data_IF_830431291103
#
_entry.id   IF_830431291103
#
_cell.length_a   1.000
_cell.length_b   1.000
_cell.length_c   1.000
_cell.angle_alpha   90.00
_cell.angle_beta   90.00
_cell.angle_gamma   90.00
#
_symmetry.space_group_name_H-M   'P 1'
#
loop_
_entity.id
_entity.type
_entity.pdbx_description
1 polymer ?
#
# COMPACT_ATOMS: atom_id res chain seq x y z
N UNK A 1 26.53 -28.38 2.80
CA UNK A 1 25.80 -26.72 2.35
C UNK A 1 25.83 -26.38 0.89
N UNK A 2 25.08 -26.35 0.45
CA UNK A 2 24.88 -26.11 -1.12
C UNK A 2 24.77 -23.99 -1.43
N UNK A 3 26.45 -24.09 -2.25
CA UNK A 3 26.33 -22.33 -2.15
C UNK A 3 25.31 -21.89 -2.62
N UNK A 4 24.61 -20.77 -1.74
CA UNK A 4 23.25 -19.92 -2.20
C UNK A 4 24.35 -18.97 -3.06
N UNK A 5 24.22 -18.81 -4.09
CA UNK A 5 24.58 -17.81 -4.93
C UNK A 5 24.12 -16.83 -4.25
N UNK A 6 24.89 -15.87 -4.02
CA UNK A 6 24.26 -14.76 -2.84
C UNK A 6 23.84 -13.89 -3.99
N UNK A 7 22.42 -14.06 -4.56
CA UNK A 7 21.69 -12.94 -5.09
C UNK A 7 22.07 -11.34 -4.54
N UNK A 8 21.91 -10.66 -5.78
CA UNK A 8 23.29 -9.06 -5.21
C UNK A 8 21.72 -8.21 -5.33
N UNK A 9 21.95 -7.18 -4.48
CA UNK A 9 21.14 -5.88 -4.08
C UNK A 9 20.92 -5.29 -5.45
N UNK A 10 19.42 -4.64 -5.74
CA UNK A 10 19.15 -4.06 -7.22
C UNK A 10 18.27 -2.47 -6.40
N UNK A 11 18.10 -1.65 -7.58
CA UNK A 11 17.87 -0.43 -7.46
C UNK A 11 17.03 -0.32 -8.57
N UNK A 12 16.34 0.83 -8.94
CA UNK A 12 15.66 1.33 -9.98
C UNK A 12 16.63 1.58 -10.84
N UNK A 13 16.12 1.88 -12.43
CA UNK A 13 17.26 2.09 -13.59
C UNK A 13 17.30 3.15 -13.37
N UNK A 14 16.02 4.38 -13.19
CA UNK A 14 16.08 5.19 -13.50
C UNK A 14 15.35 5.93 -12.17
N UNK A 15 15.06 7.00 -12.41
CA UNK A 15 13.97 7.83 -11.41
C UNK A 15 12.54 7.96 -11.98
N UNK A 16 11.36 7.89 -11.65
CA UNK A 16 9.97 8.13 -11.73
C UNK A 16 9.62 8.79 -10.81
N UNK A 17 8.43 10.04 -11.43
CA UNK A 17 7.56 9.92 -9.89
C UNK A 17 5.95 9.60 -10.23
N UNK A 18 4.81 9.67 -9.59
CA UNK A 18 3.74 9.82 -9.64
C UNK A 18 2.94 10.65 -9.03
N UNK A 19 2.05 11.04 -9.78
CA UNK A 19 0.58 12.38 -8.98
C UNK A 19 -0.15 11.80 -8.99
N UNK A 20 -0.88 12.18 -7.69
CA UNK A 20 -2.43 12.12 -7.30
C UNK A 20 -2.66 13.02 -6.15
N UNK A 21 -3.66 12.59 -5.86
CA UNK A 21 -4.57 13.32 -4.48
C UNK A 21 -4.21 11.96 -3.25
N UNK A 22 -3.80 12.28 -2.20
CA UNK A 22 -3.53 11.91 -1.17
C UNK A 22 -5.10 11.08 -0.68
N UNK A 23 -5.55 10.19 -0.15
CA UNK A 23 -6.76 9.65 0.30
C UNK A 23 -7.43 10.08 1.21
N UNK A 24 -6.41 10.21 2.61
CA UNK A 24 -7.41 10.79 3.44
C UNK A 24 -6.93 12.10 3.56
N UNK A 25 -5.83 12.83 2.66
CA UNK A 25 -5.55 14.53 3.53
C UNK A 25 -6.42 15.15 2.21
N UNK A 26 -6.66 14.25 1.09
CA UNK A 26 -7.26 14.97 -0.13
C UNK A 26 -6.05 16.28 -1.15
N UNK A 27 -5.03 15.75 -0.58
CA UNK A 27 -3.95 17.27 -1.01
C UNK A 27 -3.50 16.48 -2.12
N UNK A 28 -3.12 17.14 -3.34
CA UNK A 28 -1.97 16.86 -4.56
C UNK A 28 -0.77 16.74 -3.97
N UNK A 29 -0.23 15.09 -4.17
CA UNK A 29 0.78 14.67 -4.15
C UNK A 29 1.69 14.49 -4.95
N UNK A 30 3.22 14.78 -4.83
CA UNK A 30 3.86 13.89 -5.30
C UNK A 30 5.07 12.95 -4.88
N UNK A 31 5.14 11.93 -5.84
CA UNK A 31 5.93 11.11 -4.83
C UNK A 31 6.91 10.62 -5.81
N UNK A 32 8.03 10.86 -5.98
CA UNK A 32 9.55 10.12 -6.40
C UNK A 32 10.05 9.42 -6.00
N UNK A 33 10.35 8.14 -7.28
CA UNK A 33 11.24 7.13 -6.40
C UNK A 33 12.68 7.29 -7.33
N UNK A 34 13.91 7.33 -6.58
CA UNK A 34 14.96 7.34 -6.88
C UNK A 34 15.98 6.36 -6.76
N UNK A 35 16.97 5.77 -7.41
CA UNK A 35 17.75 5.14 -7.57
C UNK A 35 18.76 5.28 -5.95
N UNK A 36 19.07 4.44 -5.17
CA UNK A 36 19.70 4.16 -4.30
C UNK A 36 20.67 3.39 -4.04
N UNK A 37 22.11 4.34 -3.61
CA UNK A 37 23.39 3.19 -3.25
C UNK A 37 23.26 1.83 -2.40
N UNK A 38 23.49 0.76 -2.45
CA UNK A 38 23.69 -0.30 -1.85
C UNK A 38 23.54 -0.24 0.05
N UNK A 39 23.21 -0.85 0.68
CA UNK A 39 22.94 -1.08 2.13
C UNK A 39 22.35 0.23 2.19
N UNK A 40 21.77 0.49 1.05
CA UNK A 40 20.03 2.16 1.43
C UNK A 40 18.98 1.58 2.26
N UNK A 41 18.57 0.57 1.93
CA UNK A 41 17.04 0.06 2.17
C UNK A 41 15.89 0.93 1.37
N UNK A 42 15.44 0.98 2.09
CA UNK A 42 13.87 2.62 1.39
C UNK A 42 14.03 3.46 2.74
N UNK A 43 14.21 4.59 2.44
CA UNK A 43 13.90 5.80 2.65
C UNK A 43 13.17 6.73 2.11
N UNK A 44 12.42 7.31 3.15
CA UNK A 44 11.27 8.00 2.46
C UNK A 44 11.67 9.70 3.17
N UNK A 45 12.05 10.99 2.54
CA UNK A 45 12.47 11.72 2.02
C UNK A 45 11.31 12.69 2.41
N UNK A 46 10.37 13.74 2.86
CA UNK A 46 10.03 14.85 3.29
C UNK A 46 10.29 15.94 2.64
N UNK A 47 9.83 16.12 1.24
CA UNK A 47 10.99 17.44 0.64
C UNK A 47 9.82 18.77 0.34
N UNK A 48 9.11 18.52 1.49
CA UNK A 48 8.08 20.01 1.50
C UNK A 48 8.59 20.61 3.06
N UNK A 49 9.43 19.85 4.27
CA UNK A 49 9.59 20.14 5.19
C UNK A 49 11.21 20.74 5.88
N UNK A 50 11.15 21.79 6.11
CA UNK A 50 12.37 22.51 6.45
C UNK A 50 13.36 21.60 6.77
N UNK A 51 14.74 20.96 5.88
CA UNK A 51 15.75 19.95 6.56
C UNK A 51 15.57 19.10 5.65
N UNK A 52 14.55 18.62 4.97
CA UNK A 52 13.77 17.46 4.40
C UNK A 52 14.17 16.11 5.00
N UNK A 53 13.84 16.26 6.29
CA UNK A 53 13.37 14.68 7.01
C UNK A 53 13.53 13.69 6.02
N UNK A 54 14.35 12.42 6.74
CA UNK A 54 14.59 11.08 6.05
C UNK A 54 13.73 10.28 7.26
N UNK A 55 13.09 9.36 6.51
CA UNK A 55 12.41 8.38 7.95
C UNK A 55 12.94 6.63 7.20
N UNK A 56 13.57 6.30 7.38
CA UNK A 56 13.77 4.74 7.18
C UNK A 56 12.49 3.46 6.99
N UNK A 57 12.18 3.52 6.14
CA UNK A 57 11.11 2.33 5.70
C UNK A 57 11.33 1.15 6.70
N UNK A 58 11.18 0.48 8.12
CA UNK A 58 11.68 -0.09 8.75
C UNK A 58 10.49 -0.48 9.92
N UNK A 59 10.19 -1.36 10.16
CA UNK A 59 8.96 -1.93 11.16
C UNK A 59 9.22 -1.18 12.20
N UNK A 60 10.31 -0.78 13.01
CA UNK A 60 10.35 0.24 14.09
C UNK A 60 9.68 1.51 13.85
N UNK A 61 9.55 2.14 12.78
CA UNK A 61 9.26 3.18 12.47
C UNK A 61 7.87 3.38 12.10
N UNK A 62 6.56 2.32 12.54
CA UNK A 62 5.47 1.98 11.79
C UNK A 62 4.51 2.55 13.32
N UNK A 63 4.16 3.81 12.77
CA UNK A 63 3.89 4.38 14.29
C UNK A 63 2.12 4.10 13.65
N UNK A 64 1.56 4.12 12.82
CA UNK A 64 -0.29 3.77 13.05
C UNK A 64 -0.31 3.00 11.94
N UNK A 65 -1.68 2.34 11.85
CA UNK A 65 -2.06 1.16 11.11
C UNK A 65 -3.54 1.14 10.78
N UNK A 66 -3.88 2.43 10.99
CA UNK A 66 -5.24 2.23 11.32
C UNK A 66 -5.78 3.19 9.46
N UNK A 67 -6.57 2.22 8.80
CA UNK A 67 -6.81 2.56 7.58
C UNK A 67 -5.47 2.55 6.55
N UNK A 68 -4.41 2.26 7.02
CA UNK A 68 -3.40 2.46 5.68
C UNK A 68 -2.33 2.28 6.87
N UNK A 69 -0.60 2.53 6.57
CA UNK A 69 0.16 2.22 6.84
C UNK A 69 0.85 3.59 6.77
N UNK A 70 1.05 3.69 8.20
CA UNK A 70 2.38 5.32 8.42
C UNK A 70 3.19 4.69 8.76
N UNK A 71 4.12 5.41 8.26
CA UNK A 71 5.90 5.32 9.12
C UNK A 71 5.68 6.84 9.93
N UNK A 72 6.42 6.66 10.83
CA UNK A 72 6.82 7.90 11.90
C UNK A 72 7.94 7.93 12.53
N UNK A 73 8.81 9.56 12.45
CA UNK A 73 10.16 9.28 12.91
C UNK A 73 10.03 10.71 14.19
N UNK A 74 9.62 10.54 14.77
CA UNK A 74 9.27 12.30 15.52
C UNK A 74 8.02 12.89 15.00
N UNK A 75 8.22 14.05 14.83
CA UNK A 75 7.14 14.85 14.47
C UNK A 75 6.55 14.84 12.94
N UNK A 76 7.81 13.38 11.81
CA UNK A 76 7.94 13.56 11.00
C UNK A 76 7.35 12.54 10.13
N UNK A 77 5.66 12.20 9.43
CA UNK A 77 5.28 11.19 9.02
C UNK A 77 5.05 10.90 7.75
N UNK A 78 4.70 9.76 7.24
CA UNK A 78 4.13 9.79 5.64
C UNK A 78 3.16 8.30 5.69
N UNK A 79 2.17 8.69 5.62
CA UNK A 79 0.97 7.68 5.55
C UNK A 79 0.59 6.79 4.03
N UNK A 80 0.09 6.21 3.62
CA UNK A 80 -0.38 5.26 3.01
C UNK A 80 0.49 4.57 1.81
N UNK A 81 1.90 4.43 2.51
CA UNK A 81 2.77 3.66 2.08
C UNK A 81 3.07 2.24 0.94
N UNK A 82 1.67 1.90 1.61
CA UNK A 82 1.34 0.19 1.48
C UNK A 82 1.79 -0.47 -0.08
N UNK A 83 0.87 0.69 -0.45
CA UNK A 83 1.16 0.14 -2.43
C UNK A 83 2.41 0.35 -2.86
N UNK A 84 2.99 1.48 -2.34
CA UNK A 84 4.72 1.60 -3.03
C UNK A 84 5.10 0.70 -2.81
N UNK A 85 5.39 0.36 -1.07
CA UNK A 85 6.47 -0.72 -0.36
C UNK A 85 5.82 -2.05 -1.16
N UNK A 86 5.28 -2.25 -1.36
CA UNK A 86 4.74 -3.62 -1.78
C UNK A 86 5.08 -4.11 -3.70
N UNK A 87 5.11 -3.08 -3.98
CA UNK A 87 5.73 -3.03 -5.15
C UNK A 87 6.92 -3.20 -5.63
N UNK A 88 7.87 -2.46 -4.78
CA UNK A 88 9.05 -2.25 -4.60
C UNK A 88 9.55 -3.96 -4.37
N UNK A 89 9.15 -4.45 -3.03
CA UNK A 89 8.71 -5.41 -2.52
C UNK A 89 8.86 -6.92 -3.50
N UNK A 90 8.29 -7.04 -4.17
CA UNK A 90 7.54 -7.92 -4.83
C UNK A 90 8.62 -7.51 -6.34
N UNK A 91 8.86 -6.75 -6.81
CA UNK A 91 9.88 -6.62 -8.00
C UNK A 91 11.47 -6.41 -7.71
N UNK A 92 11.94 -6.97 -6.32
CA UNK A 92 12.88 -7.59 -5.65
C UNK A 92 13.86 -6.67 -5.64
N UNK A 93 13.53 -4.77 -5.60
CA UNK A 93 13.65 -3.75 -5.42
C UNK A 93 14.54 -3.61 -3.93
N UNK A 94 15.92 -3.60 -3.61
CA UNK A 94 16.63 -3.34 -2.14
C UNK A 94 16.78 -2.11 -1.86
N UNK A 95 17.18 -1.05 -2.83
CA UNK A 95 17.03 0.59 -2.34
C UNK A 95 16.98 1.50 -3.25
N UNK A 96 16.27 2.06 -2.67
CA UNK A 96 15.18 3.37 -3.40
C UNK A 96 15.43 4.64 -2.02
N UNK A 97 15.64 5.23 -2.75
CA UNK A 97 15.41 6.94 -2.15
C UNK A 97 13.07 7.42 -2.45
N UNK A 98 13.01 7.27 -1.80
CA UNK A 98 11.39 7.53 -1.85
C UNK A 98 11.23 9.51 -1.51
N UNK A 99 11.04 10.04 -2.20
CA UNK A 99 10.98 11.94 -1.97
C UNK A 99 9.29 11.83 -2.61
N UNK A 100 8.88 12.13 -1.05
CA UNK A 100 7.08 13.04 -0.67
C UNK A 100 7.01 14.59 -0.52
N UNK A 101 6.43 14.77 -1.22
CA UNK A 101 6.07 16.43 -0.92
C UNK A 101 4.88 16.98 -0.22
N UNK A 102 4.53 15.96 0.80
CA UNK A 102 3.18 16.11 1.78
C UNK A 102 3.67 14.62 2.84
N UNK A 103 2.54 14.62 3.50
CA UNK A 103 2.56 13.52 4.70
C UNK A 103 2.01 12.35 3.89
N UNK A 104 1.19 12.27 2.59
CA UNK A 104 0.85 10.73 2.46
C UNK A 104 1.37 10.81 0.94
N UNK A 105 1.42 8.76 0.72
CA UNK A 105 1.52 9.09 -0.61
C UNK A 105 0.04 9.06 -1.45
N UNK A 106 0.11 9.64 -2.95
CA UNK A 106 -1.11 9.82 -3.61
C UNK A 106 -1.58 8.20 -3.54
N UNK A 107 -2.95 8.01 -3.28
CA UNK A 107 -3.78 6.92 -4.14
C UNK A 107 -4.20 6.13 -4.79
N UNK A 108 -3.73 7.57 -5.75
CA UNK A 108 -3.66 6.99 -7.52
C UNK A 108 -4.85 5.97 -7.88
N UNK A 109 -5.06 5.48 -8.78
CA UNK A 109 -6.42 4.35 -9.06
C UNK A 109 -6.87 3.52 -7.83
N UNK A 110 -6.34 3.56 -6.90
CA UNK A 110 -6.00 2.66 -5.26
C UNK A 110 -5.80 1.09 -5.47
N UNK A 111 -4.68 1.19 -6.28
CA UNK A 111 -3.82 0.10 -6.85
C UNK A 111 -2.53 -0.20 -6.64
N UNK A 112 -1.66 -1.05 -6.68
CA UNK A 112 -0.46 -1.43 -6.78
C UNK A 112 0.13 -0.98 -8.74
N UNK A 113 -0.55 -1.31 -9.13
CA UNK A 113 -0.37 -1.30 -10.84
C UNK A 113 0.66 -0.28 -11.14
N UNK A 114 -0.12 0.98 -10.69
CA UNK A 114 0.60 2.14 -11.04
C UNK A 114 2.73 1.94 -10.93
N UNK A 115 2.65 1.70 -9.97
CA UNK A 115 4.01 1.71 -9.37
C UNK A 115 5.08 0.64 -9.97
N UNK A 116 4.17 -0.55 -10.51
CA UNK A 116 4.55 -2.09 -10.81
C UNK A 116 4.95 -1.16 -12.24
N UNK A 117 4.31 -0.60 -13.21
CA UNK A 117 4.12 -0.35 -14.40
C UNK A 117 5.60 1.17 -14.76
N UNK A 118 5.49 1.92 -13.83
CA UNK A 118 6.83 2.91 -13.98
C UNK A 118 7.78 2.23 -13.04
N UNK A 119 8.45 0.96 -12.60
CA UNK A 119 9.09 0.04 -12.11
C UNK A 119 9.57 -0.58 -13.52
N UNK A 120 8.66 -1.32 -14.26
CA UNK A 120 9.32 -1.70 -15.17
C UNK A 120 9.39 -0.99 -16.00
N UNK A 121 8.99 0.12 -16.68
CA UNK A 121 9.42 1.77 -17.41
C UNK A 121 10.94 1.97 -17.28
N UNK A 122 11.10 1.84 -15.83
CA UNK A 122 12.18 2.59 -15.86
C UNK A 122 13.42 1.16 -15.75
N UNK A 123 13.16 0.19 -15.52
CA UNK A 123 14.27 -0.74 -14.89
C UNK A 123 14.55 -1.22 -13.97
N UNK A 124 15.14 -2.28 -13.79
CA UNK A 124 16.51 -2.47 -12.22
C UNK A 124 17.17 -2.60 -12.64
N UNK A 125 18.38 -2.54 -11.83
CA UNK A 125 19.97 -2.44 -12.21
C UNK A 125 20.21 -3.44 -10.43
N UNK A 126 21.69 -4.38 -10.91
CA UNK A 126 21.90 -5.26 -10.17
C UNK A 126 23.09 -4.38 -9.31
N UNK A 127 23.39 -4.48 -8.37
CA UNK A 127 24.50 -3.47 -7.55
C UNK A 127 25.90 -4.68 -6.86
N UNK A 128 26.96 -4.16 -6.80
CA UNK A 128 27.76 -5.31 -6.23
C UNK A 128 27.57 -5.89 -4.96
N UNK A 129 26.84 -5.12 -4.37
CA UNK A 129 26.78 -5.77 -2.86
C UNK A 129 25.48 -7.13 -2.61
N UNK A 130 25.65 -8.18 -2.23
CA UNK A 130 25.72 -9.13 -2.12
C UNK A 130 23.63 -8.63 -0.99
N UNK A 131 22.93 -9.49 -1.44
CA UNK A 131 21.77 -9.51 -1.13
C UNK A 131 21.46 -9.94 0.42
N UNK A 132 20.74 -9.27 1.90
CA UNK A 132 20.54 -10.25 2.67
C UNK A 132 19.82 -10.53 3.04
N UNK A 133 19.41 -11.97 3.57
CA UNK A 133 17.98 -12.47 3.63
C UNK A 133 17.78 -12.88 5.15
N UNK A 134 16.74 -12.73 5.43
CA UNK A 134 16.08 -12.84 6.82
C UNK A 134 15.35 -14.44 6.60
N UNK A 135 16.21 -15.86 6.90
CA UNK A 135 15.94 -17.24 6.59
C UNK A 135 15.16 -17.28 7.60
N UNK A 136 13.37 -17.52 7.74
CA UNK A 136 12.68 -17.96 8.39
C UNK A 136 13.09 -19.64 9.20
N UNK A 137 13.30 -19.85 10.28
CA UNK A 137 13.74 -21.41 10.73
C UNK A 137 12.56 -22.37 11.26
N UNK A 138 11.82 -21.86 12.13
CA UNK A 138 10.81 -22.08 12.87
C UNK A 138 9.68 -21.44 12.67
N UNK A 139 8.23 -21.95 12.85
CA UNK A 139 7.12 -20.88 13.04
C UNK A 139 6.95 -19.71 13.91
N UNK A 140 6.84 -18.75 13.74
CA UNK A 140 6.57 -17.59 13.98
C UNK A 140 5.11 -17.37 14.11
N UNK A 141 4.18 -17.13 15.43
CA UNK A 141 2.74 -16.55 15.78
C UNK A 141 2.56 -15.23 16.03
N UNK A 142 2.00 -14.37 15.79
CA UNK A 142 1.71 -13.28 16.23
C UNK A 142 0.32 -12.89 16.59
N UNK A 143 -0.47 -13.47 17.31
CA UNK A 143 -2.29 -12.82 17.86
C UNK A 143 -2.45 -11.56 18.20
N UNK A 144 -3.37 -11.00 18.06
CA UNK A 144 -4.32 -9.79 18.63
C UNK A 144 -5.02 -10.53 18.68
N UNK A 145 -5.13 -10.65 20.34
CA UNK A 145 -6.59 -11.04 21.25
C UNK A 145 -7.32 -10.26 21.64
N UNK A 146 -7.65 -8.84 20.69
CA UNK A 146 -9.36 -8.26 21.21
C UNK A 146 -9.32 -8.05 19.67
N UNK A 147 -8.87 -8.44 18.91
CA UNK A 147 -9.30 -8.97 16.97
C UNK A 147 -10.08 -9.81 16.63
N UNK A 148 -8.47 -10.81 17.25
CA UNK A 148 -8.78 -12.28 17.05
C UNK A 148 -8.20 -12.28 15.65
N UNK A 149 -7.81 -11.11 15.18
CA UNK A 149 -6.26 -11.47 13.93
C UNK A 149 -4.33 -11.85 14.33
N UNK A 150 -4.70 -12.83 13.51
CA UNK A 150 -3.20 -13.45 13.60
C UNK A 150 -2.67 -13.77 12.49
N UNK A 151 -1.27 -13.74 12.55
CA UNK A 151 -0.37 -13.75 11.35
C UNK A 151 0.78 -14.86 11.63
N UNK A 152 0.81 -15.81 11.00
CA UNK A 152 1.33 -17.00 10.73
C UNK A 152 2.65 -17.18 9.75
N UNK A 153 3.64 -17.66 10.35
CA UNK A 153 4.98 -17.06 9.41
C UNK A 153 5.81 -18.61 9.84
N UNK A 154 6.05 -19.47 8.32
CA UNK A 154 6.21 -20.51 8.55
C UNK A 154 7.69 -20.90 7.79
N UNK A 155 8.62 -21.63 7.86
CA UNK A 155 9.57 -21.83 7.13
C UNK A 155 8.98 -22.68 5.80
N UNK A 156 9.63 -22.10 4.62
CA UNK A 156 9.24 -22.70 3.23
C UNK A 156 10.68 -22.32 2.29
N UNK A 157 10.61 -22.60 1.39
CA UNK A 157 11.34 -22.48 0.28
C UNK A 157 11.53 -21.23 -0.93
N UNK A 158 10.42 -20.78 -0.80
CA UNK A 158 9.71 -19.73 -1.33
C UNK A 158 8.92 -18.98 -0.59
N UNK A 159 9.03 -17.61 -1.27
CA UNK A 159 7.81 -16.45 -0.14
C UNK A 159 6.59 -17.02 -0.86
N UNK A 160 5.64 -17.03 0.06
CA UNK A 160 4.45 -16.88 -0.67
C UNK A 160 3.27 -16.43 0.65
N UNK A 161 2.42 -16.08 0.31
CA UNK A 161 1.39 -15.23 1.09
C UNK A 161 0.01 -15.54 1.17
N UNK A 162 -0.85 -16.28 1.80
CA UNK A 162 -2.13 -16.29 1.90
C UNK A 162 -2.77 -15.64 3.14
N UNK A 163 -3.96 -14.41 2.65
CA UNK A 163 -4.52 -13.95 3.23
C UNK A 163 -6.04 -13.88 3.58
N UNK A 164 -6.68 -14.39 4.44
CA UNK A 164 -7.89 -13.86 5.10
C UNK A 164 -8.37 -12.84 5.40
N UNK A 165 -9.40 -12.14 4.61
CA UNK A 165 -10.21 -11.15 5.57
C UNK A 165 -11.99 -12.16 6.29
N UNK A 166 -11.84 -11.45 6.95
CA UNK A 166 -13.68 -11.63 8.19
C UNK A 166 -14.33 -10.70 7.92
N UNK A 167 -15.57 -10.32 7.41
CA UNK A 167 -16.31 -9.41 7.20
C UNK A 167 -17.11 -9.30 8.04
N UNK A 168 -17.84 -8.84 9.15
CA UNK A 168 -19.04 -8.58 9.65
C UNK A 168 -20.10 -7.89 8.85
N UNK A 169 -20.52 -8.96 7.78
CA UNK A 169 -21.25 -8.71 6.57
C UNK A 169 -22.41 -9.94 6.39
N UNK A 170 -23.62 -9.73 6.32
CA UNK A 170 -24.53 -10.74 5.75
C UNK A 170 -24.08 -11.24 4.39
N UNK A 171 -23.92 -10.38 3.75
CA UNK A 171 -23.54 -10.19 2.01
C UNK A 171 -22.74 -10.89 1.62
N UNK A 172 -20.84 -10.23 2.32
CA UNK A 172 -19.82 -10.87 2.12
C UNK A 172 -19.52 -11.47 3.00
N UNK A 173 -19.15 -12.91 2.72
CA UNK A 173 -18.63 -13.91 3.24
C UNK A 173 -17.10 -13.51 3.71
N UNK A 174 -16.61 -14.36 4.10
CA UNK A 174 -15.08 -14.18 4.67
C UNK A 174 -14.19 -14.49 3.07
N UNK A 175 -13.29 -13.51 2.57
CA UNK A 175 -12.63 -14.02 1.58
C UNK A 175 -11.30 -13.97 1.94
N UNK A 176 -10.50 -14.62 0.69
CA UNK A 176 -8.79 -15.26 0.99
C UNK A 176 -8.42 -14.77 -0.06
N UNK A 177 -7.33 -14.69 -0.40
CA UNK A 177 -6.45 -14.86 -1.54
C UNK A 177 -5.00 -15.39 -0.93
N UNK A 178 -4.87 -15.65 -2.04
CA UNK A 178 -2.75 -16.69 -2.60
C UNK A 178 -1.91 -16.06 -3.17
N UNK A 179 -1.27 -15.61 -2.49
CA UNK A 179 0.21 -15.46 -3.90
C UNK A 179 1.32 -16.67 -3.68
N UNK A 180 1.02 -17.53 -4.44
CA UNK A 180 1.86 -18.96 -4.18
C UNK A 180 3.31 -18.47 -4.53
N UNK A 181 3.45 -17.20 -5.38
CA UNK A 181 4.95 -17.18 -5.80
C UNK A 181 5.03 -15.58 -6.24
N UNK A 182 5.62 -15.00 -5.81
CA UNK A 182 6.05 -13.78 -5.80
C UNK A 182 5.93 -13.02 -7.45
N UNK A 183 7.03 -13.73 -7.90
CA UNK A 183 6.69 -13.32 -9.77
C UNK A 183 5.05 -13.11 -9.96
N UNK A 184 4.38 -13.39 -9.65
CA UNK A 184 2.92 -13.26 -9.99
C UNK A 184 2.30 -12.21 -9.27
N UNK A 185 3.06 -11.20 -8.76
CA UNK A 185 2.37 -10.15 -8.09
C UNK A 185 2.10 -9.33 -9.00
N UNK A 186 2.69 -8.93 -10.07
CA UNK A 186 2.29 -7.91 -11.05
C UNK A 186 1.23 -8.21 -11.91
N UNK A 187 0.79 -9.33 -11.81
CA UNK A 187 -0.53 -9.78 -12.51
C UNK A 187 -2.04 -10.29 -11.94
N UNK A 188 -1.27 -10.77 -10.63
CA UNK A 188 -2.32 -11.33 -9.50
C UNK A 188 -2.96 -10.78 -8.44
N UNK A 189 -2.03 -9.46 -7.70
CA UNK A 189 -1.70 -8.81 -6.81
C UNK A 189 -2.14 -7.27 -7.17
N UNK A 190 -1.10 -6.88 -8.14
CA UNK A 190 -0.77 -5.52 -8.09
C UNK A 190 -2.04 -4.47 -8.69
N UNK A 191 -3.08 -5.13 -9.67
CA UNK A 191 -4.68 -4.49 -10.26
C UNK A 191 -5.12 -4.88 -9.20
N UNK A 192 -5.47 -5.17 -7.82
CA UNK A 192 -6.14 -5.50 -6.67
C UNK A 192 -6.23 -3.99 -6.31
N UNK A 193 -7.55 -3.62 -6.45
CA UNK A 193 -7.64 -2.24 -5.86
C UNK A 193 -8.58 -2.14 -4.40
N UNK A 194 -7.85 -0.86 -3.30
CA UNK A 194 -8.33 -1.07 -2.05
C UNK A 194 -9.98 -0.83 -1.95
N UNK A 195 -10.58 -1.30 -1.30
CA UNK A 195 -11.75 -0.85 -0.92
C UNK A 195 -12.37 -0.38 0.38
N UNK A 196 -13.93 -0.01 0.49
CA UNK A 196 -14.28 0.81 1.49
C UNK A 196 -16.27 0.26 1.53
N UNK A 197 -16.77 -0.11 2.75
CA UNK A 197 -18.12 -0.01 2.70
C UNK A 197 -18.51 1.11 2.93
N UNK A 198 -20.05 1.22 2.32
CA UNK A 198 -20.73 2.38 2.15
C UNK A 198 -21.21 2.92 3.87
N UNK A 199 -20.81 1.93 5.00
CA UNK A 199 -21.63 1.84 6.13
C UNK A 199 -20.74 2.68 6.71
N UNK A 200 -18.70 2.48 6.07
CA UNK A 200 -18.08 3.13 7.02
C UNK A 200 -17.32 4.43 6.39
N UNK A 201 -18.41 4.94 5.34
CA UNK A 201 -17.83 6.11 4.95
C UNK A 201 -18.37 7.38 5.51
N UNK A 202 -19.65 7.60 6.04
CA UNK A 202 -19.30 8.59 6.79
C UNK A 202 -19.07 8.69 8.42
N UNK A 203 -18.51 8.07 8.91
CA UNK A 203 -17.54 7.79 10.22
C UNK A 203 -16.28 8.10 9.74
N UNK A 204 -15.79 8.20 8.31
CA UNK A 204 -14.67 7.90 7.92
C UNK A 204 -14.69 10.01 7.38
N UNK A 205 -15.73 10.09 7.22
CA UNK A 205 -15.88 11.57 6.84
C UNK A 205 -15.87 12.61 8.07
N UNK A 206 -16.64 11.98 8.93
CA UNK A 206 -16.97 12.91 10.27
C UNK A 206 -14.91 12.59 10.83
N UNK A 207 -14.55 11.48 10.64
CA UNK A 207 -13.25 11.50 11.34
C UNK A 207 -12.36 12.13 10.45
N UNK A 208 -12.61 13.12 9.64
CA UNK A 208 -11.26 13.77 8.89
C UNK A 208 -10.57 13.01 7.43
N UNK A 209 -11.77 11.67 7.61
CA UNK A 209 -10.85 10.94 6.41
C UNK A 209 -11.47 10.78 5.08
N UNK A 210 -10.52 10.28 4.25
CA UNK A 210 -11.03 10.44 2.97
C UNK A 210 -11.40 11.34 2.23
N UNK A 211 -10.76 12.16 2.41
CA UNK A 211 -10.69 13.17 1.93
C UNK A 211 -10.90 13.71 0.12
N UNK A 212 -9.98 12.70 -0.14
CA UNK A 212 -9.37 12.26 -1.72
C UNK A 212 -10.17 10.90 -2.11
N UNK A 213 -11.12 10.54 -1.49
CA UNK A 213 -11.80 9.40 -2.07
C UNK A 213 -12.46 9.42 -2.88
N UNK A 214 -12.76 9.13 -4.24
CA UNK A 214 -13.34 8.49 -5.39
C UNK A 214 -13.42 7.07 -5.64
N UNK A 215 -14.92 6.94 -6.72
CA UNK A 215 -14.61 5.85 -7.57
C UNK A 215 -13.85 5.27 -8.29
N UNK A 216 -13.12 6.39 -8.91
CA UNK A 216 -11.59 6.16 -9.33
C UNK A 216 -10.33 5.18 -8.82
N UNK A 217 -10.49 5.85 -7.28
CA UNK A 217 -9.46 4.72 -6.86
C UNK A 217 -10.05 3.89 -5.52
N UNK A 218 -11.39 3.73 -5.55
CA UNK A 218 -11.75 3.03 -4.03
C UNK A 218 -12.73 2.05 -5.11
N UNK A 219 -12.92 0.75 -4.42
CA UNK A 219 -14.00 0.06 -4.85
C UNK A 219 -15.11 0.06 -3.64
N UNK A 220 -16.67 0.50 -3.69
CA UNK A 220 -17.37 0.81 -2.66
C UNK A 220 -18.08 -0.52 -2.80
N UNK A 221 -18.29 -0.70 -1.57
CA UNK A 221 -19.32 -1.99 -1.19
C UNK A 221 -20.51 -2.00 -0.69
N UNK A 222 -21.33 -2.03 -1.15
CA UNK A 222 -22.89 -2.02 -0.95
C UNK A 222 -23.44 -3.32 -0.48
N UNK A 223 -24.20 -3.36 1.56
CA UNK A 223 -24.06 -4.50 1.70
C UNK A 223 -25.74 -4.53 1.92
N UNK A 224 -26.67 -3.24 1.61
CA UNK A 224 -28.12 -3.43 0.43
C UNK A 224 -28.27 -2.39 0.01
N UNK A 225 -29.51 -1.98 -0.42
CA UNK A 225 -29.63 -1.68 -1.70
C UNK A 225 -30.18 -0.35 -0.75
N UNK A 226 -29.08 1.12 -1.03
CA UNK A 226 -29.15 2.25 -0.90
C UNK A 226 -30.47 3.27 -1.12
N UNK A 227 -31.32 3.98 -0.86
CA UNK A 227 -31.91 4.80 -0.89
C UNK A 227 -30.98 6.12 -2.01
N UNK A 228 -31.59 6.58 -3.29
CA UNK A 228 -31.34 7.56 -4.37
C UNK A 228 -30.75 8.46 -3.13
N UNK A 229 -31.88 9.53 -2.27
CA UNK A 229 -31.45 10.33 -1.47
C UNK A 229 -30.31 10.24 -0.65
N UNK A 230 -29.79 9.22 -0.40
CA UNK A 230 -28.37 8.77 0.75
C UNK A 230 -27.12 8.58 -0.63
N UNK A 231 -27.57 8.23 -1.76
CA UNK A 231 -26.30 8.43 -2.90
C UNK A 231 -25.90 9.63 -3.21
N UNK A 232 -26.98 11.01 -3.33
CA UNK A 232 -26.70 12.04 -3.71
C UNK A 232 -26.51 12.91 -2.93
N UNK A 233 -26.65 12.73 -1.35
CA UNK A 233 -26.09 12.95 -0.03
C UNK A 233 -24.31 12.72 -0.44
N UNK A 234 -24.11 11.61 -0.69
CA UNK A 234 -22.53 10.79 -0.63
C UNK A 234 -22.01 11.39 -1.72
N UNK A 235 -23.00 11.77 -2.64
CA UNK A 235 -22.32 12.25 -4.35
C UNK A 235 -21.71 14.17 -3.69
N UNK A 236 -22.38 14.54 -2.76
CA UNK A 236 -22.75 15.47 -2.78
C UNK A 236 -21.44 16.09 -1.69
N UNK A 237 -21.10 15.50 -0.62
CA UNK A 237 -20.02 15.36 -0.17
C UNK A 237 -19.08 14.99 -0.73
N UNK A 238 -18.59 13.97 -1.43
CA UNK A 238 -17.86 13.84 -1.98
C UNK A 238 -16.78 14.64 -3.35
N UNK A 239 -18.01 15.37 -3.81
CA UNK A 239 -18.09 16.12 -4.80
C UNK A 239 -18.21 15.03 -6.32
N UNK A 240 -18.68 14.00 -6.38
CA UNK A 240 -18.44 13.23 -7.39
C UNK A 240 -19.71 13.31 -7.95
N UNK A 241 -19.53 12.74 -8.96
CA UNK A 241 -20.87 12.73 -10.20
C UNK A 241 -22.23 11.38 -9.35
N UNK A 242 -23.45 12.37 -9.39
CA UNK A 242 -24.40 11.55 -8.58
C UNK A 242 -24.93 10.05 -9.73
N UNK A 243 -24.81 9.32 -8.88
CA UNK A 243 -24.74 7.88 -9.13
C UNK A 243 -26.94 7.42 -9.27
N UNK A 244 -27.30 6.91 -10.38
CA UNK A 244 -28.42 6.34 -10.00
C UNK A 244 -28.98 5.10 -9.53
N UNK A 245 -29.43 4.74 -8.51
CA UNK A 245 -29.49 3.87 -7.51
C UNK A 245 -29.97 2.35 -8.59
N UNK A 246 -30.69 2.90 -9.61
CA UNK A 246 -31.19 1.72 -10.01
C UNK A 246 -30.03 0.56 -11.15
N UNK A 247 -28.98 1.35 -11.15
CA UNK A 247 -27.81 0.95 -11.77
C UNK A 247 -26.71 0.49 -11.16
N UNK A 248 -26.44 -0.08 -9.69
CA UNK A 248 -26.08 -0.47 -8.86
C UNK A 248 -26.77 -1.95 -8.25
N UNK A 249 -25.81 -2.63 -8.68
CA UNK A 249 -25.91 -3.66 -8.45
C UNK A 249 -25.20 -4.63 -8.87
#
# INVERSE_FOLDING_TARGET
MKHMDTAKQTTLGGSFSLYGKGLHTGLSLTVTFNPAPENTGYKIQRIDLEGEPIIEAIAENVGDTQRGTVLQCGEVRVSTIEHGMSALYALGIDNCLIQVNGPEFPILDGSANPYVEKINEVGIVEQNAPKDYYIIRKKIEVRDEETGSCITILPDEQFSVTAMCSFQSKFISSQFATLDNIANYSSEIAPARTFVFVRDIMPLLEANLIKGGDLDNAIVIYEKKVEQAQLDKLADLLKVTHMDATKIG
#
